data_IF_060375289560
#
_entry.id   IF_060375289560
#
_cell.length_a   1.000
_cell.length_b   1.000
_cell.length_c   1.000
_cell.angle_alpha   90.00
_cell.angle_beta   90.00
_cell.angle_gamma   90.00
#
_symmetry.space_group_name_H-M   'P 1'
#
loop_
_entity.id
_entity.type
_entity.pdbx_description
1 polymer ?
#
# COMPACT_ATOMS: atom_id res chain seq x y z
N UNK A 1 -16.61 -22.24 -3.72
CA UNK A 1 -15.45 -21.16 -4.46
C UNK A 1 -15.75 -21.07 -6.08
N UNK A 2 -15.34 -22.32 -6.89
CA UNK A 2 -15.61 -22.37 -8.26
C UNK A 2 -17.34 -22.15 -8.80
N UNK A 3 -18.31 -22.54 -8.14
CA UNK A 3 -19.89 -22.34 -9.04
C UNK A 3 -19.67 -20.62 -8.06
N UNK A 4 -19.28 -20.43 -7.09
CA UNK A 4 -19.42 -19.02 -6.74
C UNK A 4 -18.76 -18.14 -7.56
N UNK A 5 -17.53 -18.13 -7.99
CA UNK A 5 -16.90 -17.51 -8.95
C UNK A 5 -17.94 -17.30 -10.54
N UNK A 6 -18.44 -18.42 -11.06
CA UNK A 6 -18.77 -18.25 -11.90
C UNK A 6 -20.51 -17.86 -11.75
N UNK A 7 -20.83 -17.66 -10.58
CA UNK A 7 -22.27 -16.92 -10.25
C UNK A 7 -22.07 -15.71 -10.54
N UNK A 8 -21.13 -15.10 -9.82
CA UNK A 8 -20.77 -13.45 -9.60
C UNK A 8 -20.26 -13.03 -11.12
N UNK A 9 -19.84 -13.74 -11.70
CA UNK A 9 -19.38 -13.39 -13.35
C UNK A 9 -20.86 -13.29 -14.08
N UNK A 10 -21.67 -14.23 -13.79
CA UNK A 10 -23.15 -13.72 -14.50
C UNK A 10 -23.74 -13.02 -13.70
N UNK A 11 -24.06 -12.44 -13.01
CA UNK A 11 -24.45 -11.38 -12.25
C UNK A 11 -23.80 -9.85 -12.58
N UNK A 12 -21.91 -10.20 -12.80
CA UNK A 12 -21.58 -9.08 -13.37
C UNK A 12 -22.11 -8.49 -15.17
N UNK A 13 -21.95 -9.92 -15.33
CA UNK A 13 -22.31 -9.43 -16.93
C UNK A 13 -23.85 -8.96 -17.02
N UNK A 14 -24.68 -9.15 -16.44
CA UNK A 14 -25.66 -8.76 -16.68
C UNK A 14 -26.36 -7.43 -15.94
N UNK A 15 -25.50 -7.12 -14.23
CA UNK A 15 -25.04 -6.07 -14.01
C UNK A 15 -24.75 -4.57 -14.79
N UNK A 16 -23.74 -5.30 -15.71
CA UNK A 16 -23.18 -4.31 -16.27
C UNK A 16 -23.70 -3.50 -17.24
N UNK A 17 -24.49 -2.33 -17.72
CA UNK A 17 -25.20 -1.43 -18.42
C UNK A 17 -24.72 -0.71 -19.98
N UNK A 18 -23.41 -0.03 -19.35
CA UNK A 18 -22.51 0.98 -19.60
C UNK A 18 -21.19 0.57 -19.04
N UNK A 19 -19.91 1.25 -19.93
CA UNK A 19 -18.72 1.07 -19.66
C UNK A 19 -18.49 1.83 -18.11
N UNK A 20 -17.46 1.17 -17.34
CA UNK A 20 -17.08 1.16 -15.97
C UNK A 20 -16.08 1.20 -15.69
N UNK A 21 -15.31 1.71 -15.01
CA UNK A 21 -13.42 1.60 -14.67
C UNK A 21 -13.47 1.67 -13.10
N UNK A 22 -13.07 0.43 -12.36
CA UNK A 22 -13.23 0.26 -11.10
C UNK A 22 -11.79 0.36 -10.67
N UNK A 23 -10.85 0.69 -10.12
CA UNK A 23 -9.92 0.95 -9.54
C UNK A 23 -9.28 0.02 -8.01
N UNK A 24 -8.57 -0.96 -7.74
CA UNK A 24 -8.11 -1.14 -6.91
C UNK A 24 -6.86 -0.49 -6.52
N UNK A 25 -6.70 -0.61 -5.40
CA UNK A 25 -5.44 0.78 -4.48
C UNK A 25 -4.67 -0.38 -3.87
N UNK A 26 -4.16 -1.60 -3.68
CA UNK A 26 -3.76 -2.80 -2.72
C UNK A 26 -2.65 -3.41 -4.14
N UNK A 27 -1.47 -3.44 -3.86
CA UNK A 27 -0.68 -4.68 -4.44
C UNK A 27 -0.88 -6.10 -4.67
N UNK A 28 -1.10 -6.10 -3.07
CA UNK A 28 -2.39 -7.92 -2.73
C UNK A 28 -3.41 -7.86 -3.66
N UNK A 29 -4.10 -6.92 -3.83
CA UNK A 29 -5.42 -7.08 -4.93
C UNK A 29 -4.76 -7.42 -6.19
N UNK A 30 -4.05 -6.28 -7.19
CA UNK A 30 -3.09 -6.52 -8.09
C UNK A 30 -2.40 -7.64 -8.09
N UNK A 31 -1.95 -8.46 -7.19
CA UNK A 31 -1.57 -9.99 -7.24
C UNK A 31 -2.54 -10.80 -7.98
N UNK A 32 -3.13 -10.66 -6.69
CA UNK A 32 -4.57 -11.84 -6.59
C UNK A 32 -5.23 -11.82 -7.95
N UNK A 33 -5.89 -10.45 -8.70
CA UNK A 33 -6.23 -10.13 -9.80
C UNK A 33 -5.49 -11.15 -11.02
N UNK A 34 -4.13 -10.49 -11.04
CA UNK A 34 -2.99 -10.92 -11.88
C UNK A 34 -3.12 -12.93 -12.15
N UNK A 35 -2.76 -12.89 -10.72
CA UNK A 35 -2.29 -14.41 -10.21
C UNK A 35 -3.64 -15.51 -10.75
N UNK A 36 -5.08 -15.08 -10.12
CA UNK A 36 -6.02 -15.65 -10.90
C UNK A 36 -6.92 -15.36 -12.07
N UNK A 37 -6.17 -14.78 -13.45
CA UNK A 37 -6.62 -14.25 -14.14
C UNK A 37 -8.04 -13.12 -14.64
N UNK A 38 -8.53 -12.77 -13.37
CA UNK A 38 -9.34 -12.28 -12.95
C UNK A 38 -10.51 -11.33 -14.19
N UNK A 39 -8.91 -10.74 -14.62
CA UNK A 39 -9.58 -9.84 -15.73
C UNK A 39 -10.37 -10.45 -17.20
N UNK A 40 -9.91 -11.37 -17.20
CA UNK A 40 -10.07 -12.31 -18.72
C UNK A 40 -11.64 -12.57 -18.09
N UNK A 41 -11.87 -12.58 -17.33
CA UNK A 41 -13.33 -12.99 -16.80
C UNK A 41 -14.32 -12.11 -16.86
N UNK A 42 -14.26 -10.66 -16.53
CA UNK A 42 -14.62 -9.73 -16.58
C UNK A 42 -15.65 -9.24 -18.29
N UNK A 43 -17.32 -8.65 -17.64
CA UNK A 43 -17.52 -8.66 -19.01
C UNK A 43 -17.07 -7.69 -19.91
N UNK A 44 -17.40 -7.48 -21.14
CA UNK A 44 -16.83 -6.38 -22.09
C UNK A 44 -17.45 -4.90 -21.37
N UNK A 45 -16.92 -4.03 -21.48
CA UNK A 45 -17.72 -2.85 -20.69
C UNK A 45 -16.78 -2.18 -19.38
N UNK A 46 -16.69 -3.39 -18.54
CA UNK A 46 -15.86 -3.50 -16.88
C UNK A 46 -14.26 -3.65 -17.05
N UNK A 47 -13.78 -2.40 -16.94
CA UNK A 47 -11.87 -2.37 -16.79
C UNK A 47 -11.84 -2.02 -15.53
N UNK A 48 -10.45 -3.06 -14.67
CA UNK A 48 -9.59 -2.95 -14.03
C UNK A 48 -8.51 -1.78 -14.10
N UNK A 49 -8.30 -0.89 -13.41
CA UNK A 49 -7.40 -0.52 -13.40
C UNK A 49 -6.30 -0.70 -12.05
N UNK A 50 -5.36 -1.10 -12.08
CA UNK A 50 -4.11 -0.98 -11.01
C UNK A 50 -3.79 0.31 -10.68
N UNK A 51 -4.13 0.61 -9.64
CA UNK A 51 -3.58 2.18 -8.79
C UNK A 51 -2.59 2.01 -8.02
N UNK A 52 -1.93 3.09 -7.13
CA UNK A 52 -1.24 3.06 -6.36
C UNK A 52 -0.96 2.31 -5.07
N UNK A 53 -0.82 0.85 -5.22
CA UNK A 53 -1.06 -0.04 -3.95
C UNK A 53 0.27 -0.21 -3.61
N UNK A 54 1.58 0.08 -3.94
CA UNK A 54 2.74 -0.28 -3.56
C UNK A 54 3.40 0.35 -3.08
N UNK A 55 3.89 0.64 -1.70
CA UNK A 55 4.28 1.89 -0.77
C UNK A 55 5.92 1.84 -1.49
N UNK A 56 6.75 0.67 -1.66
CA UNK A 56 7.67 0.33 -2.35
C UNK A 56 7.93 1.51 -3.59
N UNK A 57 7.21 1.66 -4.30
CA UNK A 57 6.83 1.76 -5.57
C UNK A 57 6.61 3.45 -5.55
N UNK A 58 5.35 3.91 -4.82
CA UNK A 58 5.49 5.24 -4.34
C UNK A 58 5.98 5.98 -3.74
N UNK A 59 7.47 5.26 -3.00
CA UNK A 59 8.49 5.70 -2.06
C UNK A 59 9.38 6.74 -3.25
N UNK A 60 9.19 8.43 -2.53
CA UNK A 60 9.73 9.37 -3.16
C UNK A 60 11.52 8.63 -3.61
N UNK A 61 11.72 8.73 -4.81
CA UNK A 61 13.85 8.45 -4.83
C UNK A 61 14.30 9.67 -3.77
N UNK A 62 13.61 10.91 -3.82
CA UNK A 62 14.55 11.66 -2.51
C UNK A 62 14.81 11.43 -1.03
N UNK A 63 13.67 10.31 -0.93
CA UNK A 63 14.15 9.60 0.45
C UNK A 63 14.74 8.04 0.03
N UNK A 64 15.16 7.78 -0.74
CA UNK A 64 15.75 6.51 -1.44
C UNK A 64 17.02 7.27 -1.42
N UNK A 65 17.80 8.43 -2.19
CA UNK A 65 18.60 8.89 -2.33
C UNK A 65 19.34 9.11 -1.17
N UNK A 66 18.78 9.88 0.22
CA UNK A 66 18.99 10.10 1.54
C UNK A 66 19.15 8.94 2.18
N UNK A 67 18.18 7.23 2.18
CA UNK A 67 19.55 6.40 3.07
C UNK A 67 20.28 6.17 2.46
N UNK A 68 20.60 6.06 0.89
CA UNK A 68 21.57 5.10 0.03
C UNK A 68 23.14 6.35 0.86
N UNK A 69 22.38 7.46 0.99
CA UNK A 69 23.68 8.72 1.78
C UNK A 69 23.94 8.41 3.04
N UNK A 70 22.59 8.02 3.78
CA UNK A 70 22.72 7.70 5.05
C UNK A 70 23.96 6.47 5.70
N UNK A 71 23.29 5.74 4.93
CA UNK A 71 24.26 4.22 4.85
C UNK A 71 25.79 4.06 4.66
N UNK A 72 26.52 5.05 3.82
CA UNK A 72 27.40 5.61 3.19
C UNK A 72 28.44 6.49 4.23
N UNK A 73 27.87 7.08 5.23
CA UNK A 73 28.10 7.81 6.90
C UNK A 73 28.79 7.04 7.70
N UNK A 74 30.05 7.36 8.08
CA UNK A 74 31.08 6.67 8.93
C UNK A 74 30.05 6.48 10.27
N UNK A 75 30.01 5.60 10.94
CA UNK A 75 29.15 5.31 12.59
C UNK A 75 27.80 5.21 11.97
N UNK A 76 27.01 5.11 10.83
CA UNK A 76 25.29 5.01 10.78
C UNK A 76 25.66 3.58 9.65
N UNK A 77 24.50 2.77 10.77
CA UNK A 77 24.15 1.82 10.25
C UNK A 77 22.72 2.54 10.02
N UNK A 78 22.33 1.56 8.47
CA UNK A 78 20.81 1.88 8.09
C UNK A 78 20.58 0.17 8.22
N UNK A 79 19.40 0.48 8.56
CA UNK A 79 17.64 -0.91 8.82
C UNK A 79 16.85 -0.49 8.03
N UNK A 80 16.77 -1.92 7.24
CA UNK A 80 15.42 -1.36 6.20
C UNK A 80 14.38 -3.17 5.56
N UNK A 81 13.80 -2.87 5.74
CA UNK A 81 13.20 -4.26 4.95
C UNK A 81 13.68 -4.15 3.36
N UNK A 82 13.74 -6.15 3.33
CA UNK A 82 14.15 -6.88 2.34
C UNK A 82 14.03 -6.01 0.82
N UNK A 83 12.70 -5.13 0.94
CA UNK A 83 12.11 -5.00 -0.46
C UNK A 83 12.54 -3.34 -1.10
N UNK A 84 12.88 -2.54 -0.06
CA UNK A 84 14.02 -1.91 -0.12
C UNK A 84 15.07 -1.86 -0.67
N UNK A 85 15.95 -3.34 -0.40
CA UNK A 85 17.27 -2.99 -1.06
C UNK A 85 17.50 -3.00 -2.45
N UNK A 86 16.56 -2.84 -3.63
CA UNK A 86 17.00 -3.06 -5.17
C UNK A 86 16.25 -1.93 -5.28
N UNK A 87 15.35 -0.55 -5.20
CA UNK A 87 14.73 0.07 -5.06
C UNK A 87 15.80 1.13 -5.41
N UNK A 88 15.89 1.27 -7.09
CA UNK A 88 17.01 2.20 -7.37
C UNK A 88 16.35 4.02 -6.76
N UNK A 89 17.11 4.42 -6.39
CA UNK A 89 17.44 5.78 -6.17
C UNK A 89 17.99 6.50 -7.30
N UNK A 90 18.27 7.80 -7.32
CA UNK A 90 19.26 9.08 -8.46
C UNK A 90 20.78 8.13 -8.78
N UNK A 91 21.33 7.75 -7.82
CA UNK A 91 22.71 7.32 -7.85
C UNK A 91 22.87 5.67 -7.73
N UNK A 92 22.01 5.07 -7.81
CA UNK A 92 21.84 3.68 -7.23
C UNK A 92 20.88 3.05 -6.01
N UNK A 93 21.27 2.04 -5.57
CA UNK A 93 20.54 1.22 -4.47
C UNK A 93 21.02 0.82 -3.33
N UNK A 94 20.77 0.78 -2.44
CA UNK A 94 21.09 0.29 -1.54
C UNK A 94 22.03 -1.11 -1.06
N UNK A 95 21.76 -2.10 -1.91
CA UNK A 95 22.73 -3.11 -2.42
C UNK A 95 24.07 -2.56 -2.76
N UNK A 96 24.20 -1.77 -4.31
CA UNK A 96 25.36 -0.99 -4.58
C UNK A 96 26.00 -0.13 -3.29
N UNK A 97 25.25 0.19 -2.44
CA UNK A 97 25.56 1.33 -1.53
C UNK A 97 26.56 0.25 -0.29
N UNK A 98 25.95 -0.65 0.03
CA UNK A 98 26.70 -1.56 0.58
C UNK A 98 27.98 -2.11 0.39
N UNK A 99 27.80 -2.26 -1.93
CA UNK A 99 29.38 -2.34 -2.35
C UNK A 99 30.25 -1.64 -2.30
N UNK A 100 29.81 -0.47 -2.01
CA UNK A 100 30.23 0.82 -1.61
C UNK A 100 31.15 1.04 -0.28
N UNK A 101 30.69 -0.35 1.00
CA UNK A 101 31.47 0.01 2.09
C UNK A 101 30.62 0.73 2.71
N UNK A 102 29.13 1.01 2.39
CA UNK A 102 27.89 1.04 3.08
C UNK A 102 27.23 0.30 4.25
N UNK A 103 26.72 0.87 5.43
CA UNK A 103 26.15 0.03 6.41
C UNK A 103 24.88 -0.70 6.40
N UNK A 104 24.68 -1.05 5.79
CA UNK A 104 22.79 -1.58 5.46
C UNK A 104 22.28 -2.74 6.17
N UNK A 105 21.88 -3.05 7.18
CA UNK A 105 21.01 -3.99 7.34
C UNK A 105 20.03 -4.47 7.29
N UNK A 106 19.24 -6.15 6.77
CA UNK A 106 17.75 -6.37 6.34
C UNK A 106 17.28 -6.31 7.62
N UNK A 107 16.09 -6.34 7.65
CA UNK A 107 15.73 -6.39 9.14
C UNK A 107 14.16 -6.91 8.65
N UNK A 108 13.39 -7.23 9.33
CA UNK A 108 11.96 -8.10 9.41
C UNK A 108 10.87 -7.24 10.40
N UNK A 109 11.34 -6.65 11.30
CA UNK A 109 10.85 -5.67 12.24
C UNK A 109 11.42 -4.41 12.83
N UNK A 110 11.51 -3.29 12.79
CA UNK A 110 12.08 -2.03 13.42
C UNK A 110 12.35 -2.40 14.69
N UNK A 111 11.63 -2.99 15.89
CA UNK A 111 12.37 -3.32 16.70
C UNK A 111 13.51 -3.81 16.66
N UNK A 112 13.90 -5.23 15.54
CA UNK A 112 14.96 -5.64 15.60
C UNK A 112 16.42 -4.16 15.31
N UNK A 113 15.92 -3.18 14.82
CA UNK A 113 16.91 -2.08 14.23
C UNK A 113 16.77 -1.47 15.69
N UNK A 114 15.79 -1.37 16.71
CA UNK A 114 16.05 -1.18 18.17
C UNK A 114 16.72 -1.90 18.98
N UNK A 115 16.43 -3.16 19.35
CA UNK A 115 17.95 -4.28 19.85
C UNK A 115 18.97 -4.08 19.21
N UNK A 116 19.09 -3.47 18.30
CA UNK A 116 20.43 -3.71 17.40
C UNK A 116 21.41 -2.12 17.99
N UNK A 117 20.47 -1.31 17.82
CA UNK A 117 21.11 -0.39 18.29
C UNK A 117 21.13 0.07 19.83
N UNK A 118 20.60 -0.67 21.00
CA UNK A 118 20.92 -1.30 22.47
C UNK A 118 22.02 -2.11 22.46
N UNK A 119 22.73 -3.07 21.41
CA UNK A 119 23.95 -3.37 21.48
C UNK A 119 24.97 -3.04 21.17
N UNK A 120 24.83 -1.85 20.19
CA UNK A 120 26.00 -0.93 19.30
C UNK A 120 25.90 0.56 19.91
N UNK A 121 26.15 1.14 21.09
CA UNK A 121 25.29 2.36 21.81
C UNK A 121 26.45 3.19 20.83
N UNK A 122 27.66 3.27 20.64
CA UNK A 122 28.25 4.17 19.57
C UNK A 122 28.11 4.04 18.42
N UNK A 123 27.20 3.52 17.76
CA UNK A 123 26.66 3.33 16.52
C UNK A 123 25.30 4.17 16.13
N UNK A 124 25.01 5.15 15.08
CA UNK A 124 23.59 5.50 14.58
C UNK A 124 22.88 4.81 14.31
N UNK A 125 21.87 4.12 14.77
CA UNK A 125 20.94 3.63 14.16
C UNK A 125 19.73 4.09 13.32
N UNK A 126 19.50 4.39 11.93
CA UNK A 126 18.48 4.64 10.89
C UNK A 126 17.78 3.85 10.73
N UNK A 127 16.12 3.68 10.84
CA UNK A 127 15.51 3.02 10.08
C UNK A 127 14.87 3.24 9.45
N UNK A 128 15.04 2.96 7.87
CA UNK A 128 13.89 3.19 6.45
C UNK A 128 12.94 2.71 6.76
N UNK A 129 11.67 3.42 7.28
CA UNK A 129 10.78 2.78 7.20
C UNK A 129 9.52 3.37 6.10
N UNK A 130 9.38 2.11 5.56
CA UNK A 130 8.80 2.31 4.59
C UNK A 130 7.27 1.27 4.27
N UNK A 131 6.16 2.44 3.84
CA UNK A 131 4.71 1.16 4.40
C UNK A 131 3.54 2.05 4.15
N UNK A 132 2.48 1.56 4.33
CA UNK A 132 1.21 1.99 4.41
C UNK A 132 1.17 2.23 5.99
N UNK A 133 -0.65 2.47 6.25
CA UNK A 133 -0.72 2.45 7.76
C UNK A 133 -0.85 1.01 8.58
N UNK A 134 -0.84 -0.07 7.82
CA UNK A 134 -0.40 -1.63 8.41
C UNK A 134 0.93 -1.50 8.82
N UNK A 135 1.87 -0.99 8.16
CA UNK A 135 3.59 -0.73 8.99
C UNK A 135 3.55 0.25 10.06
N UNK A 136 2.59 1.41 10.06
CA UNK A 136 3.18 2.53 10.35
C UNK A 136 3.41 2.20 12.57
N UNK A 137 2.11 1.45 12.81
CA UNK A 137 2.23 1.25 13.84
C UNK A 137 3.10 0.29 14.71
N UNK A 138 4.31 -0.25 14.17
CA UNK A 138 4.99 -1.15 14.48
C UNK A 138 6.16 0.02 14.82
N UNK A 139 6.36 0.61 13.79
CA UNK A 139 7.42 1.38 13.72
C UNK A 139 7.14 2.69 14.72
N UNK A 140 6.17 3.28 15.12
CA UNK A 140 5.38 3.95 16.55
C UNK A 140 6.28 3.45 17.11
N UNK A 141 5.69 2.30 17.59
CA UNK A 141 6.28 1.08 18.62
C UNK A 141 7.70 0.83 19.22
N UNK A 142 8.42 1.06 17.97
CA UNK A 142 9.92 0.87 18.29
C UNK A 142 10.47 2.20 18.82
N UNK A 143 10.28 3.33 17.82
CA UNK A 143 10.38 4.58 18.44
C UNK A 143 9.99 5.29 19.94
N UNK A 144 8.63 4.23 20.65
CA UNK A 144 8.26 4.47 22.14
C UNK A 144 9.11 3.50 22.48
N UNK A 145 9.65 2.39 22.30
CA UNK A 145 10.66 1.33 22.76
C UNK A 145 11.88 1.88 22.84
N UNK A 146 12.60 2.54 22.19
CA UNK A 146 14.03 2.92 22.41
C UNK A 146 13.85 4.00 22.82
N UNK A 147 12.77 5.34 23.61
CA UNK A 147 12.46 5.61 23.99
C UNK A 147 12.38 5.37 25.55
N UNK A 148 11.62 4.66 25.85
CA UNK A 148 11.64 3.88 27.49
C UNK A 148 12.77 3.31 27.44
N UNK A 149 14.00 2.68 26.95
CA UNK A 149 14.94 2.20 27.26
C UNK A 149 16.64 3.54 27.29
N UNK A 150 16.37 4.50 27.00
CA UNK A 150 16.75 5.74 26.78
C UNK A 150 18.14 5.03 25.65
N UNK A 151 17.73 4.63 24.51
CA UNK A 151 18.46 4.40 23.07
C UNK A 151 18.39 5.86 22.59
N UNK A 152 19.52 6.91 22.52
CA UNK A 152 19.37 7.98 21.77
C UNK A 152 20.34 8.08 20.73
N UNK A 153 20.25 6.52 20.13
CA UNK A 153 20.99 6.56 18.82
C UNK A 153 20.38 5.64 17.95
N UNK A 154 19.02 5.45 18.18
CA UNK A 154 17.90 4.72 17.50
C UNK A 154 17.14 6.24 16.64
N UNK A 155 17.25 6.17 15.19
CA UNK A 155 16.11 7.35 14.53
C UNK A 155 15.41 6.44 13.26
N UNK A 156 14.50 7.24 12.67
CA UNK A 156 13.90 6.97 11.71
C UNK A 156 13.71 7.59 10.91
N UNK A 157 13.99 7.34 9.63
CA UNK A 157 13.53 7.78 8.11
C UNK A 157 12.49 7.46 7.85
N UNK A 158 11.69 8.68 7.65
CA UNK A 158 10.09 8.14 7.58
C UNK A 158 9.77 8.14 6.17
N UNK A 159 9.24 7.21 5.57
CA UNK A 159 8.71 7.24 4.36
C UNK A 159 7.17 6.61 4.23
N UNK A 160 5.98 6.68 5.18
CA UNK A 160 5.19 5.67 5.19
C UNK A 160 4.06 6.97 4.35
N UNK A 161 3.15 6.20 3.51
CA UNK A 161 2.48 7.14 3.02
C UNK A 161 0.95 6.28 3.26
N UNK A 162 -0.15 7.11 2.94
CA UNK A 162 -1.53 6.98 3.60
C UNK A 162 -2.14 6.77 1.99
N UNK A 163 -3.33 5.75 2.49
CA UNK A 163 -3.91 5.20 1.09
C UNK A 163 -5.11 6.42 0.89
N UNK A 164 -5.82 6.96 1.88
CA UNK A 164 -7.09 8.13 1.34
C UNK A 164 -6.10 9.31 0.87
N UNK A 165 -5.26 10.05 1.47
CA UNK A 165 -4.91 11.25 0.76
C UNK A 165 -4.58 10.85 -0.93
N UNK A 166 -3.84 9.25 -1.11
CA UNK A 166 -3.18 9.37 -2.42
C UNK A 166 -4.86 8.77 -3.47
N UNK A 167 -6.14 9.01 -2.84
CA UNK A 167 -7.12 8.19 -3.43
C UNK A 167 -7.66 9.95 -3.45
N UNK A 168 -7.45 10.73 -2.94
CA UNK A 168 -7.60 12.45 -2.67
C UNK A 168 -7.69 12.63 -3.75
N UNK A 169 -5.79 12.84 -3.96
CA UNK A 169 -5.28 13.20 -5.06
C UNK A 169 -5.88 13.27 -6.22
N UNK A 170 -6.01 11.53 -6.51
CA UNK A 170 -6.51 10.71 -7.90
C UNK A 170 -8.11 11.16 -8.63
N UNK A 171 -8.72 11.38 -7.55
CA UNK A 171 -10.09 11.86 -7.71
C UNK A 171 -9.91 13.53 -8.02
N UNK A 172 -8.90 14.51 -7.58
CA UNK A 172 -9.01 15.95 -8.04
C UNK A 172 -8.20 15.82 -9.72
N UNK A 173 -7.75 14.77 -10.08
CA UNK A 173 -7.37 15.03 -11.41
C UNK A 173 -8.27 15.42 -12.43
N UNK A 174 -8.03 15.54 -13.59
CA UNK A 174 -9.04 15.94 -14.59
C UNK A 174 -9.17 14.74 -15.39
N UNK A 175 -8.41 13.71 -15.66
CA UNK A 175 -8.30 12.94 -16.22
C UNK A 175 -7.81 11.50 -15.92
N UNK A 176 -8.12 10.23 -16.61
CA UNK A 176 -8.11 9.27 -15.68
C UNK A 176 -8.46 8.52 -14.25
N UNK A 177 -9.62 9.27 -13.99
CA UNK A 177 -10.19 8.99 -12.99
C UNK A 177 -11.15 7.73 -12.92
N UNK A 178 -10.80 6.88 -12.15
CA UNK A 178 -12.23 5.64 -12.11
C UNK A 178 -13.53 5.78 -11.57
N UNK A 179 -14.38 4.94 -11.79
CA UNK A 179 -15.86 5.24 -11.43
C UNK A 179 -16.14 4.46 -10.11
N UNK A 180 -15.53 4.08 -9.55
CA UNK A 180 -15.28 3.20 -8.17
C UNK A 180 -13.58 2.72 -7.94
N UNK A 181 -13.97 2.37 -6.31
CA UNK A 181 -12.73 1.77 -5.80
C UNK A 181 -12.79 0.57 -4.97
N UNK A 182 -11.73 -0.48 -5.12
CA UNK A 182 -11.59 -1.71 -4.27
C UNK A 182 -10.69 -1.02 -3.27
N UNK A 183 -11.20 -1.08 -1.76
CA UNK A 183 -10.15 -0.40 -0.74
C UNK A 183 -9.49 -2.04 -0.10
N UNK A 184 -8.30 -1.37 0.38
CA UNK A 184 -7.93 -2.56 0.96
C UNK A 184 -8.45 -2.81 2.42
N UNK A 185 -8.46 -4.08 2.39
CA UNK A 185 -9.64 -4.84 3.69
C UNK A 185 -8.27 -4.55 5.00
N UNK A 186 -7.35 -4.62 4.47
CA UNK A 186 -6.36 -5.22 5.73
C UNK A 186 -5.79 -3.91 6.42
N UNK A 187 -6.00 -2.45 5.35
CA UNK A 187 -5.76 -1.21 5.65
C UNK A 187 -7.11 -1.01 6.55
N UNK A 188 -8.03 -1.20 6.00
CA UNK A 188 -9.72 -0.43 6.94
C UNK A 188 -9.51 -1.48 8.09
N UNK A 189 -9.16 -2.75 8.37
CA UNK A 189 -8.78 -3.41 9.34
C UNK A 189 -7.92 -2.48 10.55
N UNK A 190 -7.01 -1.31 10.17
CA UNK A 190 -6.59 -0.79 10.92
C UNK A 190 -6.60 0.70 11.00
N UNK A 191 -7.36 0.64 9.75
CA UNK A 191 -7.59 2.81 9.77
C UNK A 191 -9.58 2.89 10.75
N UNK A 192 -10.41 1.82 10.10
CA UNK A 192 -11.46 1.85 9.62
C UNK A 192 -12.00 2.47 8.38
N UNK A 193 -13.20 2.91 8.61
CA UNK A 193 -13.77 3.01 6.78
C UNK A 193 -14.06 4.89 6.76
N UNK A 194 -13.55 5.03 7.97
CA UNK A 194 -14.29 6.57 7.83
C UNK A 194 -14.05 8.00 6.98
N UNK A 195 -12.83 7.64 6.25
CA UNK A 195 -12.14 8.71 5.76
C UNK A 195 -12.36 8.19 4.02
N UNK A 196 -12.65 6.90 4.15
CA UNK A 196 -13.11 6.11 2.43
C UNK A 196 -14.86 6.54 2.73
N UNK A 197 -15.33 6.71 3.62
CA UNK A 197 -16.79 7.21 3.52
C UNK A 197 -17.22 8.73 3.20
N UNK A 198 -16.26 9.78 3.91
CA UNK A 198 -15.97 11.33 3.19
C UNK A 198 -15.97 11.39 2.04
N UNK A 199 -14.74 10.37 1.06
CA UNK A 199 -13.96 10.69 -0.03
C UNK A 199 -15.65 10.13 -0.64
N UNK A 200 -16.04 9.01 -0.78
CA UNK A 200 -17.10 8.16 -1.60
C UNK A 200 -17.97 9.29 -1.42
N UNK A 201 -18.51 9.84 -0.71
CA UNK A 201 -19.53 10.83 -0.26
C UNK A 201 -19.26 11.83 -1.73
N UNK A 202 -18.01 12.99 -1.28
CA UNK A 202 -16.99 14.26 -1.73
C UNK A 202 -17.40 13.70 -3.18
N UNK A 203 -16.89 12.89 -3.93
CA UNK A 203 -16.13 12.30 -5.09
C UNK A 203 -17.19 11.90 -5.84
N UNK A 204 -17.99 11.46 -4.96
CA UNK A 204 -19.46 10.34 -5.82
C UNK A 204 -19.16 9.34 -6.61
N UNK A 205 -18.21 8.39 -5.49
CA UNK A 205 -17.49 7.69 -6.51
C UNK A 205 -17.69 6.30 -4.83
N UNK A 206 -18.35 4.86 -5.62
CA UNK A 206 -18.34 4.38 -4.75
C UNK A 206 -17.14 3.45 -4.33
N UNK A 207 -16.96 3.03 -3.04
CA UNK A 207 -15.95 2.22 -2.66
C UNK A 207 -16.19 0.97 -1.74
N UNK A 208 -15.59 0.25 -1.96
CA UNK A 208 -15.83 -1.35 -1.56
C UNK A 208 -15.09 -1.73 -0.67
N UNK A 209 -14.59 -1.96 -0.10
CA UNK A 209 -13.74 -2.87 1.00
C UNK A 209 -13.84 -4.37 0.92
N UNK A 210 -12.45 -5.08 0.49
CA UNK A 210 -12.47 -6.44 0.08
C UNK A 210 -11.25 -7.22 0.38
N UNK A 211 -11.71 -8.21 0.79
CA UNK A 211 -10.15 -9.17 1.02
C UNK A 211 -9.28 -9.66 -0.54
N UNK A 212 -8.68 -10.84 -0.50
CA UNK A 212 -7.77 -11.00 -1.29
C UNK A 212 -8.05 -12.24 -2.33
N UNK A 213 -9.26 -13.06 -1.56
CA UNK A 213 -9.95 -14.25 -2.84
C UNK A 213 -10.80 -13.26 -3.81
N UNK A 214 -10.23 -15.00 -5.17
CA UNK A 214 -11.37 -14.26 -5.97
C UNK A 214 -13.02 -13.94 -5.96
N UNK A 215 -13.83 -14.88 -4.90
CA UNK A 215 -15.01 -14.84 -4.42
C UNK A 215 -15.10 -13.22 -3.99
N UNK A 216 -14.54 -12.62 -3.32
CA UNK A 216 -14.17 -11.13 -2.29
C UNK A 216 -13.95 -10.64 -3.30
N UNK A 217 -12.78 -10.51 -4.50
CA UNK A 217 -13.03 -9.35 -4.88
C UNK A 217 -14.25 -9.28 -6.30
N UNK A 218 -14.07 -10.54 -6.55
CA UNK A 218 -15.52 -10.61 -7.92
C UNK A 218 -16.81 -9.65 -7.27
N UNK A 219 -16.62 -10.27 -5.74
CA UNK A 219 -18.15 -9.75 -5.06
C UNK A 219 -17.93 -8.24 -4.66
N UNK A 220 -16.67 -7.47 -4.50
CA UNK A 220 -16.42 -6.30 -4.06
C UNK A 220 -16.38 -5.65 -5.49
N UNK A 221 -16.70 -5.99 -7.10
CA UNK A 221 -16.68 -5.69 -7.83
C UNK A 221 -17.77 -4.84 -8.63
N UNK A 222 -18.39 -6.22 -8.12
CA UNK A 222 -20.36 -6.65 -8.46
C UNK A 222 -20.93 -5.22 -7.54
N UNK A 223 -20.84 -4.74 -6.01
CA UNK A 223 -21.24 -3.77 -5.47
C UNK A 223 -20.71 -2.50 -5.56
N UNK A 224 -19.35 -2.19 -6.51
CA UNK A 224 -19.39 -1.23 -6.84
C UNK A 224 -20.03 -1.01 -8.20
N UNK A 225 -20.48 -1.47 -9.30
CA UNK A 225 -20.95 -1.88 -10.27
C UNK A 225 -22.42 -1.73 -10.08
N UNK A 226 -22.83 -2.22 -8.88
CA UNK A 226 -24.68 -1.84 -8.89
C UNK A 226 -24.73 -0.69 -8.07
N UNK A 227 -23.67 -0.18 -6.89
CA UNK A 227 -24.00 1.02 -6.89
C UNK A 227 -23.69 2.12 -8.30
N UNK A 228 -23.02 2.28 -8.89
CA UNK A 228 -23.04 2.63 -10.18
C UNK A 228 -24.13 2.98 -10.83
N UNK A 229 -24.36 1.62 -11.16
CA UNK A 229 -25.93 1.42 -11.36
C UNK A 229 -27.14 2.43 -11.39
N UNK A 230 -27.28 2.27 -10.09
CA UNK A 230 -28.25 2.70 -9.12
C UNK A 230 -27.71 4.46 -8.80
N UNK A 231 -26.79 5.39 -9.48
CA UNK A 231 -26.34 6.32 -8.81
C UNK A 231 -25.89 6.83 -7.01
N UNK A 232 -25.99 4.95 -6.49
CA UNK A 232 -25.18 5.77 -5.11
C UNK A 232 -23.58 6.00 -5.19
N UNK A 233 -23.15 6.27 -3.72
CA UNK A 233 -21.82 6.69 -3.91
C UNK A 233 -21.86 6.11 -2.14
N UNK A 234 -21.45 5.17 -1.62
CA UNK A 234 -21.49 4.53 -0.45
C UNK A 234 -19.76 3.49 -0.14
N UNK A 235 -19.63 3.77 1.09
CA UNK A 235 -18.32 2.77 1.45
C UNK A 235 -18.82 1.58 1.78
N UNK A 236 -19.06 0.38 1.05
CA UNK A 236 -19.24 -0.81 1.54
C UNK A 236 -18.48 -2.03 1.59
N UNK A 237 -18.64 -2.94 2.29
CA UNK A 237 -17.92 -3.91 2.91
C UNK A 237 -17.93 -5.30 2.20
N UNK A 238 -17.25 -6.15 1.33
CA UNK A 238 -17.92 -7.42 0.15
C UNK A 238 -17.40 -8.47 1.43
#
# INVERSE_FOLDING_TARGET
MQEEVRQLIEELRHAVTRPWAVMEVCGGQTHAIASLGLEELLPPGLRLIHGPGCPVCVTAVELIDQAVELSLRPGVVLCSYGDMMRVPGSRGDLFSAKARGGDVLLMYSPLEAVAYAGTHPDTEVVFFAVGFETTAPATALALQQARALGYANFSVLCAHVQVPPALEWLMEQDEGRPDAFLAPGHVCAVTGEMDYGRLATRYRTPMVVTGFEAPDLLRGILMCVRQLEAGEYAVRNA
#
